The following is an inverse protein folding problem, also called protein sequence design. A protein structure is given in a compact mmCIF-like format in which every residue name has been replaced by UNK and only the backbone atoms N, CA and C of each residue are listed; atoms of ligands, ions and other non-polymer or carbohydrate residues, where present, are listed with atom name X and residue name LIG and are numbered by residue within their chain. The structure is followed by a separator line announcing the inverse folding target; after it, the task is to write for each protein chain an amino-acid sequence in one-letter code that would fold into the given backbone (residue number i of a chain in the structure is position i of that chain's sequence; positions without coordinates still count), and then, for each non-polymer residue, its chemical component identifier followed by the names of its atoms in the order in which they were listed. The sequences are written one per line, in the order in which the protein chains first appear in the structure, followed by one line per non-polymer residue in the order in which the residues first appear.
data_IF_929510555387
#
_entry.id   IF_929510555387
#
_cell.length_a   1.000
_cell.length_b   1.000
_cell.length_c   1.000
_cell.angle_alpha   90.00
_cell.angle_beta   90.00
_cell.angle_gamma   90.00
#
_symmetry.space_group_name_H-M   'P 1'
#
loop_
_entity.id
_entity.type
_entity.pdbx_description
1 polymer ?
#
# COMPACT_ATOMS: atom_id res chain seq x y z
N UNK A 1 12.70 -22.20 18.42
CA UNK A 1 11.57 -21.66 17.92
C UNK A 1 10.66 -22.52 17.16
N UNK A 2 9.71 -22.51 17.94
CA UNK A 2 8.06 -23.22 17.19
C UNK A 2 7.36 -23.09 15.74
N UNK A 3 7.13 -23.88 15.29
CA UNK A 3 6.25 -23.49 14.05
C UNK A 3 4.76 -22.69 13.91
N UNK A 4 4.71 -22.49 15.18
CA UNK A 4 3.21 -21.61 15.54
C UNK A 4 3.95 -20.14 15.87
N UNK A 5 5.27 -20.31 15.89
CA UNK A 5 5.89 -18.71 16.21
C UNK A 5 6.15 -18.22 15.19
N UNK A 6 6.53 -19.13 14.36
CA UNK A 6 7.08 -18.67 12.63
C UNK A 6 5.47 -18.12 12.15
N UNK A 7 4.74 -18.79 12.33
CA UNK A 7 3.49 -18.60 11.64
C UNK A 7 2.74 -17.14 12.09
N UNK A 8 3.04 -17.13 13.66
CA UNK A 8 2.65 -15.60 13.50
C UNK A 8 3.40 -14.76 12.96
N UNK A 9 4.77 -15.02 13.36
CA UNK A 9 5.33 -13.60 12.76
C UNK A 9 5.38 -13.22 11.77
N UNK A 10 5.32 -14.26 10.43
CA UNK A 10 4.64 -14.43 8.88
C UNK A 10 3.40 -13.62 8.77
N UNK A 11 2.21 -14.24 9.62
CA UNK A 11 0.98 -13.52 10.00
C UNK A 11 1.11 -12.08 9.96
N UNK A 12 1.79 -11.56 11.05
CA UNK A 12 1.90 -9.96 11.58
C UNK A 12 2.91 -9.49 10.99
N UNK A 13 4.01 -9.99 10.05
CA UNK A 13 4.75 -9.12 8.75
C UNK A 13 3.77 -8.72 7.80
N UNK A 14 3.13 -10.07 7.33
CA UNK A 14 2.46 -9.75 5.89
C UNK A 14 1.06 -8.78 6.61
N UNK A 15 0.92 -8.74 7.58
CA UNK A 15 -0.22 -7.84 8.10
C UNK A 15 -0.18 -6.55 8.21
N UNK A 16 1.45 -5.85 8.42
CA UNK A 16 2.35 -4.52 8.80
C UNK A 16 2.32 -4.10 7.31
N UNK A 17 2.82 -5.21 6.64
CA UNK A 17 2.92 -4.85 4.95
C UNK A 17 2.04 -4.28 4.10
N UNK A 18 0.64 -4.75 4.49
CA UNK A 18 -0.86 -4.15 3.90
C UNK A 18 -1.02 -2.78 4.57
N UNK A 19 -0.54 -2.75 5.89
CA UNK A 19 -1.15 -1.63 6.74
C UNK A 19 -0.10 -0.52 5.65
N UNK A 20 1.05 -0.16 5.79
CA UNK A 20 2.32 0.32 5.08
C UNK A 20 1.43 0.97 3.38
N UNK A 21 1.01 -0.56 2.78
CA UNK A 21 0.88 -0.36 1.51
C UNK A 21 0.03 0.72 1.55
N UNK A 22 -1.11 0.60 2.16
CA UNK A 22 -2.26 1.29 2.00
C UNK A 22 -2.04 2.27 2.87
N UNK A 23 -1.37 2.91 3.86
CA UNK A 23 -0.86 4.14 4.53
C UNK A 23 0.03 4.56 3.71
N UNK A 24 0.61 4.36 2.16
CA UNK A 24 1.97 4.84 1.57
C UNK A 24 0.66 5.26 0.19
N UNK A 25 -0.57 4.97 -0.07
CA UNK A 25 -1.35 5.30 -1.12
C UNK A 25 -2.36 6.45 -0.59
N UNK A 26 -2.67 6.63 0.68
CA UNK A 26 -3.01 7.71 1.32
C UNK A 26 -2.13 8.79 1.45
N UNK A 27 -1.28 8.62 1.79
CA UNK A 27 -0.10 9.95 1.94
C UNK A 27 -0.21 10.14 0.42
N UNK A 28 0.39 9.25 -0.41
CA UNK A 28 0.13 10.20 -1.89
C UNK A 28 -1.17 10.47 -2.28
N UNK A 29 -2.69 9.98 -2.18
CA UNK A 29 -3.78 10.59 -2.38
C UNK A 29 -3.71 11.80 -1.85
N UNK A 30 -3.66 12.23 -0.33
CA UNK A 30 -3.53 13.18 0.09
C UNK A 30 -2.52 14.45 -0.66
N UNK A 31 -1.36 13.86 -1.19
CA UNK A 31 -0.42 14.19 -1.45
C UNK A 31 -0.90 15.40 -2.88
N UNK A 32 -1.48 14.84 -3.74
CA UNK A 32 -1.88 15.21 -5.07
C UNK A 32 -3.16 16.04 -4.61
N UNK A 33 -4.33 15.97 -3.55
CA UNK A 33 -5.20 16.78 -3.21
C UNK A 33 -4.42 18.09 -3.10
N UNK A 34 -3.73 18.03 -2.37
CA UNK A 34 -3.17 19.34 -1.68
C UNK A 34 -2.52 19.92 -2.67
N UNK A 35 -1.87 19.05 -3.14
CA UNK A 35 -0.76 19.78 -4.53
C UNK A 35 -1.44 20.76 -6.08
N UNK A 36 -3.04 20.42 -5.54
CA UNK A 36 -3.63 20.55 -6.75
C UNK A 36 -3.42 20.10 -7.77
N UNK A 37 -2.26 18.60 -7.60
CA UNK A 37 -1.73 18.01 -9.03
C UNK A 37 -2.65 17.18 -9.96
N UNK A 38 -4.29 17.38 -10.01
CA UNK A 38 -5.00 16.87 -10.94
C UNK A 38 -4.88 17.92 -12.10
N UNK A 39 -4.43 19.22 -12.39
CA UNK A 39 -3.56 19.15 -13.42
C UNK A 39 -1.86 19.41 -13.13
N UNK A 40 -1.66 18.01 -14.32
CA UNK A 40 -0.40 17.83 -13.96
C UNK A 40 0.56 18.65 -14.96
N UNK A 41 0.07 19.69 -15.32
CA UNK A 41 0.91 20.39 -16.43
C UNK A 41 1.76 21.47 -15.74
N UNK A 42 2.12 21.21 -13.94
CA UNK A 42 2.88 21.64 -13.50
C UNK A 42 3.64 21.31 -12.95
N UNK A 43 3.75 20.16 -12.79
CA UNK A 43 4.53 19.08 -12.46
C UNK A 43 5.82 19.03 -13.10
N UNK A 44 7.19 19.14 -12.98
CA UNK A 44 8.47 18.75 -13.63
C UNK A 44 8.34 17.16 -14.35
N UNK A 45 8.52 17.12 -15.40
CA UNK A 45 8.33 16.03 -16.24
C UNK A 45 8.45 14.77 -15.56
N UNK A 46 9.81 15.09 -14.93
CA UNK A 46 10.21 13.37 -14.24
C UNK A 46 8.69 12.98 -13.36
N UNK A 47 8.39 13.92 -12.07
CA UNK A 47 7.63 13.65 -11.79
C UNK A 47 5.98 12.90 -11.91
N UNK A 48 6.03 14.06 -13.25
CA UNK A 48 4.58 13.45 -14.04
C UNK A 48 4.74 12.35 -14.47
N UNK A 49 5.37 11.74 -15.11
CA UNK A 49 5.49 10.64 -15.35
C UNK A 49 5.51 9.37 -13.75
N UNK A 50 6.17 9.62 -12.99
CA UNK A 50 5.94 9.33 -11.85
C UNK A 50 4.77 9.07 -11.39
N UNK A 51 3.87 9.79 -11.12
CA UNK A 51 2.59 10.31 -10.51
C UNK A 51 1.58 9.72 -11.42
N UNK A 52 1.96 9.31 -12.89
CA UNK A 52 0.81 8.87 -14.01
C UNK A 52 1.04 7.32 -13.62
N UNK A 53 2.48 6.87 -13.76
CA UNK A 53 2.72 5.38 -13.33
C UNK A 53 2.11 5.28 -12.48
N UNK A 54 1.99 5.86 -10.90
CA UNK A 54 1.13 5.70 -10.15
C UNK A 54 -0.16 5.84 -10.37
N UNK A 55 -0.67 6.62 -10.42
CA UNK A 55 -2.44 6.75 -10.81
C UNK A 55 -3.15 5.95 -11.86
N UNK A 56 -2.40 5.06 -12.98
CA UNK A 56 -2.65 3.71 -13.80
C UNK A 56 -2.37 2.38 -12.59
N UNK A 57 -1.76 2.31 -11.55
CA UNK A 57 -1.58 1.19 -10.81
C UNK A 57 -2.08 1.42 -9.12
N UNK A 58 -2.53 2.25 -8.92
CA UNK A 58 -2.67 2.32 -7.68
C UNK A 58 -4.12 1.58 -7.55
N UNK A 59 -4.85 0.94 -8.15
CA UNK A 59 -5.94 0.18 -7.63
C UNK A 59 -5.56 -1.18 -7.59
N UNK A 60 -4.04 -1.54 -8.78
CA UNK A 60 -4.05 -2.81 -8.56
C UNK A 60 -3.11 -3.25 -7.28
N UNK A 61 -2.40 -2.30 -6.78
CA UNK A 61 -1.61 -2.16 -5.34
C UNK A 61 -2.42 -2.21 -3.84
N UNK A 62 -3.30 -1.20 -4.39
CA UNK A 62 -4.28 -1.09 -3.22
C UNK A 62 -5.19 -2.64 -2.88
N UNK A 63 -5.67 -3.26 -4.19
CA UNK A 63 -5.70 -4.73 -3.93
C UNK A 63 -4.84 -5.72 -3.57
N UNK A 64 -3.40 -5.30 -3.91
CA UNK A 64 -2.38 -6.45 -3.13
C UNK A 64 -2.19 -6.14 -1.87
N UNK A 65 -2.08 -4.93 -1.46
CA UNK A 65 -2.34 -4.32 -0.01
C UNK A 65 -3.31 -5.20 1.15
N UNK A 66 -4.88 -4.78 0.34
CA UNK A 66 -5.63 -5.18 1.14
C UNK A 66 -5.57 -6.93 1.26
N UNK A 67 -5.23 -7.50 0.16
CA UNK A 67 -5.02 -8.95 0.15
C UNK A 67 -4.14 -9.30 1.06
N UNK A 68 -2.76 -8.12 1.12
CA UNK A 68 -1.70 -9.05 2.28
C UNK A 68 -2.27 -8.47 3.53
N UNK A 69 -3.05 -7.38 3.81
CA UNK A 69 -3.68 -7.13 5.10
C UNK A 69 -4.51 -8.28 5.94
N UNK A 70 -5.16 -8.47 4.55
CA UNK A 70 -6.63 -9.57 4.84
C UNK A 70 -6.07 -11.04 5.17
N UNK A 71 -5.16 -11.10 4.35
CA UNK A 71 -4.20 -12.78 4.90
C UNK A 71 -3.52 -12.51 6.16
N UNK A 72 -2.63 -11.64 6.41
CA UNK A 72 -2.06 -11.55 7.67
C UNK A 72 -3.00 -11.57 8.87
N UNK A 73 -4.15 -10.65 8.70
CA UNK A 73 -5.11 -10.58 9.73
C UNK A 73 -5.97 -11.83 10.02
N UNK A 74 -6.16 -12.35 8.90
CA UNK A 74 -7.22 -13.94 9.17
C UNK A 74 -5.87 -14.71 9.70
N UNK A 75 -4.44 -14.97 9.29
CA UNK A 75 -3.51 -15.80 10.05
C UNK A 75 -3.72 -15.52 11.49
N UNK A 76 -3.72 -13.88 11.45
CA UNK A 76 -3.09 -13.88 13.44
C UNK A 76 -4.35 -14.34 14.24
N UNK A 77 -5.50 -14.19 13.40
CA UNK A 77 -7.01 -14.65 13.96
C UNK A 77 -7.17 -16.17 14.34
N UNK A 78 -6.70 -16.47 13.24
CA UNK A 78 -6.89 -18.21 13.06
C UNK A 78 -5.79 -19.12 14.25
N UNK A 79 -4.72 -18.04 14.41
CA UNK A 79 -3.41 -19.11 14.90
C UNK A 79 -3.85 -18.78 16.35
#
# INVERSE_FOLDING_TARGET
MTIAATAFEVSATTSALGVIGLLSMLVLRVALKVCDAENFDHLPVALAARVRWWDRHHPALLAASACLLAGGVVGLVLD
#
